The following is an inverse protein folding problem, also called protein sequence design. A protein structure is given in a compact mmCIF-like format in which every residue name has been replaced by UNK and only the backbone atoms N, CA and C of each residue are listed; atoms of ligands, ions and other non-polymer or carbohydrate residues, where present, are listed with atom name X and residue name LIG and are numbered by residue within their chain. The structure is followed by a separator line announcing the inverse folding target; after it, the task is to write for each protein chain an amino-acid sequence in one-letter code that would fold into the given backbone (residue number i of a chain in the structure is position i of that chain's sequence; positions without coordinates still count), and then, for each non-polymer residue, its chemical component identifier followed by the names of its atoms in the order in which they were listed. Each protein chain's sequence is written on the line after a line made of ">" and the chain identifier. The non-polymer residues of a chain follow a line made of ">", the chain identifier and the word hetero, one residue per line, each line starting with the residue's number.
data_IF_428133826626
#
_entry.id   IF_428133826626
#
_cell.length_a   1.000
_cell.length_b   1.000
_cell.length_c   1.000
_cell.angle_alpha   90.00
_cell.angle_beta   90.00
_cell.angle_gamma   90.00
#
_symmetry.space_group_name_H-M   'P 1'
#
loop_
_entity.id
_entity.type
_entity.pdbx_description
1 polymer ?
#
# COMPACT_ATOMS: atom_id res chain seq x y z
N UNK A 1 17.77 -5.94 21.88
CA UNK A 1 18.93 -5.97 21.55
C UNK A 1 19.47 -5.64 20.15
N UNK A 2 20.24 -4.39 19.88
CA UNK A 2 20.79 -4.02 18.96
C UNK A 2 21.85 -4.88 18.33
N UNK A 3 21.42 -5.08 17.29
CA UNK A 3 22.12 -6.15 16.16
C UNK A 3 22.97 -5.48 15.09
N UNK A 4 24.90 -5.44 15.17
CA UNK A 4 25.46 -4.25 14.39
C UNK A 4 26.11 -5.29 12.96
N UNK A 5 25.56 -5.23 11.44
CA UNK A 5 26.25 -6.37 10.77
C UNK A 5 26.43 -4.94 9.13
N UNK A 6 27.97 -5.02 9.21
CA UNK A 6 28.98 -4.88 8.19
C UNK A 6 28.86 -5.74 7.18
N UNK A 7 28.92 -4.67 6.00
CA UNK A 7 28.39 -5.10 4.27
C UNK A 7 27.58 -6.19 4.44
N UNK A 8 26.45 -5.93 4.93
CA UNK A 8 25.47 -6.91 5.26
C UNK A 8 24.69 -7.09 3.68
N UNK A 9 24.60 -8.48 3.08
CA UNK A 9 23.56 -8.74 1.81
C UNK A 9 22.36 -8.60 1.76
N UNK A 10 21.65 -7.03 1.31
CA UNK A 10 20.43 -6.80 1.29
C UNK A 10 18.95 -7.67 0.20
N UNK A 11 20.03 -8.45 -0.28
CA UNK A 11 19.17 -9.28 -1.19
C UNK A 11 17.96 -9.72 -1.12
N UNK A 12 17.59 -10.07 -0.06
CA UNK A 12 16.35 -10.52 0.71
C UNK A 12 15.23 -9.74 1.58
N UNK A 13 16.35 -8.23 1.75
CA UNK A 13 15.92 -7.34 2.33
C UNK A 13 14.89 -6.07 1.31
N UNK A 14 15.20 -6.53 0.06
CA UNK A 14 14.46 -5.68 -0.90
C UNK A 14 13.38 -6.90 -1.87
N UNK A 15 12.32 -6.26 -2.11
CA UNK A 15 11.59 -7.25 -2.84
C UNK A 15 11.57 -7.28 -4.33
N UNK A 16 12.48 -6.38 -4.74
CA UNK A 16 13.39 -6.22 -6.18
C UNK A 16 14.24 -7.67 -6.31
N UNK A 17 14.91 -8.37 -5.38
CA UNK A 17 15.79 -8.89 -5.08
C UNK A 17 17.48 -8.54 -5.97
N UNK A 18 17.18 -7.09 -5.77
CA UNK A 18 18.67 -6.49 -6.05
C UNK A 18 19.74 -7.18 -5.25
N UNK A 19 21.09 -7.26 -5.67
CA UNK A 19 22.22 -7.77 -5.38
C UNK A 19 22.63 -6.79 -4.94
N UNK A 20 22.72 -6.40 -4.03
CA UNK A 20 23.26 -5.12 -2.85
C UNK A 20 23.48 -5.57 -1.67
N UNK A 21 24.83 -4.66 -0.99
CA UNK A 21 24.98 -4.52 -0.03
C UNK A 21 25.27 -3.22 1.10
N UNK A 22 24.35 -3.32 2.26
CA UNK A 22 25.01 -2.31 3.04
C UNK A 22 26.14 -2.26 3.64
N UNK A 23 26.93 -0.98 3.65
CA UNK A 23 28.25 -0.57 4.85
C UNK A 23 27.89 -1.31 6.15
N UNK A 24 26.77 -0.70 6.78
CA UNK A 24 26.61 -1.09 8.29
C UNK A 24 24.99 -1.30 7.96
N UNK A 25 24.49 -1.99 8.46
CA UNK A 25 23.14 -2.87 9.08
C UNK A 25 22.66 -3.03 10.34
N UNK A 26 21.66 -2.13 10.73
CA UNK A 26 21.45 -2.22 12.37
C UNK A 26 19.98 -3.22 12.93
N UNK A 27 19.74 -3.52 13.09
CA UNK A 27 18.27 -4.44 13.89
C UNK A 27 18.76 -4.00 14.78
N UNK A 28 16.94 -3.85 15.66
CA UNK A 28 16.75 -3.47 16.83
C UNK A 28 15.76 -3.62 17.16
N UNK A 29 15.32 -4.78 18.10
CA UNK A 29 14.34 -5.67 19.41
C UNK A 29 13.36 -4.64 19.86
N UNK A 30 13.37 -3.56 20.41
CA UNK A 30 12.45 -2.60 20.92
C UNK A 30 12.78 -1.18 20.86
N UNK A 31 11.82 -0.29 21.07
CA UNK A 31 12.37 0.92 21.90
C UNK A 31 13.07 1.32 22.91
N UNK A 32 13.60 0.89 23.53
CA UNK A 32 15.14 0.69 24.61
C UNK A 32 16.04 0.83 23.52
N UNK A 33 16.28 -0.43 22.88
CA UNK A 33 17.41 -0.48 22.39
C UNK A 33 17.13 0.69 21.03
N UNK A 34 16.32 1.25 20.61
CA UNK A 34 16.83 2.31 19.42
C UNK A 34 16.95 3.37 20.04
N UNK A 35 16.86 3.75 21.39
CA UNK A 35 17.52 4.80 22.13
C UNK A 35 18.80 5.03 22.33
N UNK A 36 19.63 3.51 22.13
CA UNK A 36 20.82 3.12 22.91
C UNK A 36 21.40 3.43 21.59
N UNK A 37 21.20 3.29 20.35
CA UNK A 37 21.88 4.15 18.94
C UNK A 37 22.04 5.26 18.94
N UNK A 38 23.95 5.82 18.89
CA UNK A 38 24.46 6.92 18.76
C UNK A 38 24.14 7.51 17.42
N UNK A 39 23.01 8.23 17.34
CA UNK A 39 23.06 8.60 15.38
C UNK A 39 23.82 9.58 15.23
N UNK A 40 24.98 10.41 15.38
CA UNK A 40 25.33 10.98 15.13
C UNK A 40 26.49 10.67 14.88
N UNK A 41 26.77 8.72 15.28
CA UNK A 41 28.21 8.56 15.11
C UNK A 41 27.83 7.42 13.91
N UNK A 42 26.49 7.24 13.28
CA UNK A 42 26.27 6.51 11.83
C UNK A 42 26.81 6.93 10.95
N UNK A 43 27.31 5.80 10.37
CA UNK A 43 28.19 5.96 8.90
C UNK A 43 26.98 6.72 7.47
N UNK A 44 26.51 7.59 7.27
CA UNK A 44 26.35 8.55 6.33
C UNK A 44 26.06 8.03 5.13
N UNK A 45 24.72 8.21 3.82
CA UNK A 45 23.64 8.27 4.63
C UNK A 45 22.92 7.45 5.62
N UNK A 46 22.49 7.83 6.49
CA UNK A 46 20.90 6.73 7.19
C UNK A 46 19.33 6.70 6.68
N UNK A 47 19.60 5.23 6.29
CA UNK A 47 18.09 5.10 5.87
C UNK A 47 17.60 4.25 6.45
N UNK A 48 16.24 4.25 7.47
CA UNK A 48 15.33 3.33 8.02
C UNK A 48 14.81 2.49 6.69
N UNK A 49 14.41 1.33 6.86
CA UNK A 49 13.91 0.41 5.80
C UNK A 49 12.39 -0.57 6.55
N UNK A 50 12.03 -1.38 6.40
CA UNK A 50 11.07 -2.17 6.50
C UNK A 50 11.28 -3.42 5.59
N UNK A 51 10.42 -3.81 5.10
CA UNK A 51 10.75 -5.06 4.28
C UNK A 51 10.84 -4.53 3.06
N UNK A 52 11.39 -3.33 2.39
CA UNK A 52 11.86 -3.11 1.40
C UNK A 52 11.30 -3.53 0.15
N UNK A 53 9.88 -3.22 0.58
CA UNK A 53 8.60 -3.17 -0.42
C UNK A 53 8.84 -2.48 -1.90
N UNK A 54 8.98 -1.07 -1.44
CA UNK A 54 8.82 0.12 -1.99
C UNK A 54 10.46 0.43 -2.46
N UNK A 55 11.73 -0.18 -2.58
CA UNK A 55 12.73 0.54 -3.00
C UNK A 55 13.36 -0.25 -4.05
N UNK A 56 14.20 0.13 -4.77
CA UNK A 56 15.17 0.51 -5.98
C UNK A 56 16.67 0.23 -5.36
N UNK A 57 17.11 -0.19 -4.83
CA UNK A 57 18.40 -0.22 -4.74
C UNK A 57 19.17 0.15 -6.03
N UNK A 58 20.38 1.04 -6.26
CA UNK A 58 20.92 1.36 -7.69
C UNK A 58 22.43 1.31 -7.28
N UNK A 59 22.78 0.64 -6.31
CA UNK A 59 24.08 0.81 -5.95
C UNK A 59 24.30 0.18 -4.44
N UNK A 60 25.54 -0.61 -4.27
CA UNK A 60 25.77 -0.96 -2.55
C UNK A 60 25.55 0.46 -1.66
N UNK A 61 24.68 0.46 -0.90
CA UNK A 61 24.48 1.25 0.34
C UNK A 61 25.67 1.50 0.79
N UNK A 62 26.41 3.16 1.16
CA UNK A 62 27.77 3.31 1.44
C UNK A 62 27.37 3.49 3.00
N UNK A 63 26.01 3.70 3.14
CA UNK A 63 25.90 4.42 4.78
C UNK A 63 25.51 2.98 5.39
N UNK A 64 24.49 3.44 6.84
CA UNK A 64 23.56 2.74 7.99
C UNK A 64 22.63 2.72 7.59
N UNK A 65 21.68 1.33 7.45
CA UNK A 65 20.80 1.16 7.47
C UNK A 65 20.25 0.61 8.66
N UNK A 66 18.97 1.17 8.98
CA UNK A 66 18.57 1.09 9.85
C UNK A 66 17.09 -0.21 9.69
N UNK A 67 17.12 -1.08 10.65
CA UNK A 67 15.62 -2.03 10.39
C UNK A 67 15.06 -2.33 11.76
N UNK A 68 13.81 -2.25 12.26
CA UNK A 68 12.95 -2.67 13.38
C UNK A 68 13.05 -3.64 13.27
N UNK A 69 12.78 -4.71 14.49
CA UNK A 69 12.14 -6.03 14.40
C UNK A 69 11.38 -5.40 16.16
N UNK A 70 10.59 -4.01 16.03
CA UNK A 70 10.02 -3.87 17.15
C UNK A 70 8.21 -4.80 16.73
N UNK A 71 7.77 -6.02 17.81
CA UNK A 71 6.90 -6.99 17.01
C UNK A 71 6.31 -7.44 18.00
N UNK A 72 5.41 -6.76 18.03
CA UNK A 72 3.80 -6.75 19.28
C UNK A 72 2.23 -6.18 18.39
N UNK A 73 1.36 -6.90 19.12
CA UNK A 73 -0.25 -6.55 18.93
C UNK A 73 -0.74 -6.59 19.99
N UNK A 74 -0.95 -5.86 20.41
CA UNK A 74 -1.91 -5.65 21.58
C UNK A 74 -3.12 -4.40 21.44
N UNK A 75 -4.20 -4.83 22.41
CA UNK A 75 -5.52 -4.28 21.88
C UNK A 75 -5.30 -3.38 23.29
N UNK A 76 -5.86 -2.28 22.82
CA UNK A 76 -5.60 -1.21 24.08
C UNK A 76 -6.94 -0.83 25.19
N UNK A 77 -6.56 -2.03 26.20
CA UNK A 77 -8.26 -1.45 27.19
C UNK A 77 -8.83 0.06 27.20
N UNK A 78 -9.93 0.47 26.88
CA UNK A 78 -10.31 1.66 27.16
C UNK A 78 -10.05 2.34 28.27
N UNK A 79 -9.20 2.04 29.71
CA UNK A 79 -8.85 2.27 30.78
C UNK A 79 -7.58 2.56 30.96
N UNK A 80 -7.01 2.04 30.08
CA UNK A 80 -5.21 2.70 29.88
C UNK A 80 -4.79 4.11 29.72
N UNK A 81 -4.43 4.97 31.25
CA UNK A 81 -4.01 6.13 30.95
C UNK A 81 -2.91 6.84 30.35
N UNK A 82 -2.68 6.10 29.30
CA UNK A 82 -1.89 6.62 28.47
C UNK A 82 -2.34 7.23 27.51
N UNK A 83 -3.58 7.54 26.96
CA UNK A 83 -4.17 8.23 26.40
C UNK A 83 -4.50 10.26 27.16
N UNK A 84 -3.90 10.34 27.97
CA UNK A 84 -4.07 12.12 29.12
C UNK A 84 -2.76 12.41 28.71
N UNK A 85 -2.69 12.74 27.54
CA UNK A 85 -2.06 14.46 27.39
C UNK A 85 -2.17 14.75 25.83
N UNK A 86 -4.02 15.46 25.71
CA UNK A 86 -3.78 16.51 25.12
C UNK A 86 -5.57 17.08 25.14
N UNK A 87 -5.36 18.17 25.85
CA UNK A 87 -6.82 19.11 25.52
C UNK A 87 -8.27 18.83 25.85
N UNK A 88 -8.91 19.62 26.16
CA UNK A 88 -10.40 19.00 26.72
C UNK A 88 -10.94 20.13 25.39
N UNK A 89 -11.85 19.12 24.81
CA UNK A 89 -12.81 19.41 23.85
C UNK A 89 -13.92 19.03 24.27
N UNK A 90 -14.33 20.27 24.00
CA UNK A 90 -15.61 20.91 24.32
C UNK A 90 -17.10 20.25 24.42
N UNK A 91 -17.48 20.30 24.98
CA UNK A 91 -19.14 19.34 24.83
C UNK A 91 -19.67 19.21 23.53
N UNK A 92 -19.77 17.99 23.27
CA UNK A 92 -21.04 17.65 22.21
C UNK A 92 -22.35 16.97 22.91
N UNK A 93 -23.19 17.69 22.51
CA UNK A 93 -24.76 17.42 23.10
C UNK A 93 -25.23 16.09 22.50
N UNK A 94 -25.89 15.58 23.33
CA UNK A 94 -26.58 14.58 23.31
C UNK A 94 -27.46 14.09 22.10
N UNK A 95 -27.00 13.32 21.57
CA UNK A 95 -27.74 12.93 19.84
C UNK A 95 -27.94 11.13 20.00
N UNK A 96 -29.20 10.90 20.90
CA UNK A 96 -29.70 10.00 20.35
C UNK A 96 -29.03 8.44 19.59
N UNK A 97 -29.57 7.25 20.93
CA UNK A 97 -29.88 5.75 20.59
C UNK A 97 -29.49 5.34 19.01
N UNK A 98 -28.00 5.27 18.82
CA UNK A 98 -27.49 4.03 17.93
C UNK A 98 -26.12 3.94 18.97
N UNK A 99 -25.73 2.72 19.30
CA UNK A 99 -24.92 2.33 19.92
C UNK A 99 -24.24 1.94 18.72
N UNK A 100 -23.21 3.23 18.80
CA UNK A 100 -22.17 3.11 17.76
C UNK A 100 -20.82 2.30 18.50
N UNK A 101 -20.90 1.14 18.97
CA UNK A 101 -19.45 0.64 19.35
C UNK A 101 -18.61 1.42 19.34
N UNK A 102 -17.57 1.63 20.12
CA UNK A 102 -16.69 2.43 20.30
C UNK A 102 -15.31 1.74 19.38
N UNK A 103 -14.47 2.12 18.55
CA UNK A 103 -13.39 1.40 17.73
C UNK A 103 -12.67 0.73 19.18
N UNK A 104 -12.32 -0.43 18.58
CA UNK A 104 -11.12 -1.18 19.09
C UNK A 104 -9.43 -0.50 18.60
N UNK A 105 -8.96 0.25 20.05
CA UNK A 105 -7.27 0.76 19.61
C UNK A 105 -6.76 -0.64 19.77
N UNK A 106 -5.66 -0.99 18.56
CA UNK A 106 -5.32 -1.76 18.48
C UNK A 106 -3.70 -1.61 18.34
N UNK A 107 -2.98 -1.32 18.83
CA UNK A 107 -1.32 -1.24 18.98
C UNK A 107 -0.21 -2.30 18.37
N UNK A 108 0.46 -1.87 17.52
CA UNK A 108 1.51 -2.91 16.93
C UNK A 108 2.80 -1.86 16.24
N UNK A 109 3.52 -2.81 16.60
CA UNK A 109 5.07 -2.37 16.27
C UNK A 109 5.43 -2.14 15.10
N UNK A 110 6.07 -1.45 14.74
CA UNK A 110 6.61 -1.10 13.64
C UNK A 110 7.00 -2.29 12.69
N UNK A 111 7.75 -3.20 12.83
CA UNK A 111 8.32 -4.33 12.61
C UNK A 111 7.12 -5.66 12.53
N UNK A 112 6.53 -5.61 12.56
CA UNK A 112 5.39 -6.22 12.41
C UNK A 112 4.94 -6.08 10.68
N UNK A 113 5.17 -7.78 10.01
CA UNK A 113 4.38 -7.58 8.79
C UNK A 113 3.43 -7.22 8.75
N UNK A 114 2.68 -6.58 7.89
CA UNK A 114 1.80 -6.08 7.94
C UNK A 114 0.65 -6.83 7.45
N UNK A 115 0.74 -8.08 6.83
CA UNK A 115 -0.05 -8.83 6.31
C UNK A 115 -0.36 -10.03 7.53
N UNK A 116 0.53 -9.73 8.41
CA UNK A 116 0.29 -10.82 9.43
C UNK A 116 -0.70 -9.97 10.57
N UNK A 117 -0.50 -8.61 10.98
CA UNK A 117 -1.32 -7.41 11.19
C UNK A 117 -2.52 -7.84 10.44
N UNK A 118 -3.22 -7.37 9.57
CA UNK A 118 -4.38 -8.11 8.56
C UNK A 118 -4.99 -9.38 8.89
N UNK A 119 -3.98 -10.52 8.87
CA UNK A 119 -4.28 -11.77 9.12
C UNK A 119 -5.40 -11.90 10.76
N UNK A 120 -4.24 -11.57 11.57
CA UNK A 120 -4.17 -11.40 13.24
C UNK A 120 -6.00 -10.86 13.10
N UNK A 121 -5.42 -9.17 12.59
CA UNK A 121 -7.29 -8.59 12.57
C UNK A 121 -8.70 -9.44 12.19
N UNK A 122 -8.89 -10.33 11.09
CA UNK A 122 -9.75 -11.01 10.50
C UNK A 122 -9.68 -12.30 11.40
N UNK A 123 -8.89 -12.85 12.16
CA UNK A 123 -9.37 -13.76 13.43
C UNK A 123 -9.87 -13.16 14.10
N UNK A 124 -9.71 -12.10 14.60
CA UNK A 124 -9.96 -11.58 15.90
C UNK A 124 -11.89 -11.07 15.35
N UNK A 125 -11.98 -11.02 14.47
CA UNK A 125 -13.31 -10.53 13.53
C UNK A 125 -13.58 -8.92 14.02
N UNK A 126 -12.21 -7.86 13.51
CA UNK A 126 -12.08 -6.96 13.62
C UNK A 126 -11.89 -6.07 11.81
N UNK A 127 -12.90 -5.26 11.73
CA UNK A 127 -12.95 -4.64 10.63
C UNK A 127 -11.96 -3.53 10.13
N UNK A 128 -12.11 -2.92 9.00
CA UNK A 128 -10.60 -2.07 8.50
C UNK A 128 -9.75 -2.07 7.86
N UNK A 129 -9.08 -3.27 7.76
CA UNK A 129 -7.67 -3.39 7.52
C UNK A 129 -7.83 -4.96 6.32
N UNK A 130 -9.20 -5.30 6.19
CA UNK A 130 -9.46 -6.23 5.58
C UNK A 130 -8.93 -6.75 3.93
N UNK A 131 -9.43 -5.15 3.24
CA UNK A 131 -9.15 -4.41 2.24
C UNK A 131 -7.57 -4.53 1.82
N UNK A 132 -6.62 -4.21 2.74
CA UNK A 132 -5.07 -3.68 2.77
C UNK A 132 -4.15 -5.19 2.70
N UNK A 133 -5.28 -6.33 2.73
CA UNK A 133 -4.47 -7.86 3.11
C UNK A 133 -3.39 -7.80 1.75
N UNK A 134 -2.35 -8.56 2.14
CA UNK A 134 -1.39 -9.22 1.36
C UNK A 134 -0.60 -8.23 0.84
N UNK A 135 -0.57 -6.82 1.24
CA UNK A 135 0.10 -6.06 0.42
C UNK A 135 1.77 -6.07 1.38
N UNK A 136 2.98 -6.16 0.66
CA UNK A 136 4.03 -6.81 1.39
C UNK A 136 4.58 -5.50 1.72
N UNK A 137 5.66 -5.70 3.06
CA UNK A 137 6.13 -4.75 3.89
C UNK A 137 5.54 -4.52 5.16
N UNK A 138 5.89 -3.84 6.06
CA UNK A 138 5.50 -3.64 7.65
C UNK A 138 4.94 -2.77 7.83
N UNK A 139 4.74 -2.47 9.36
CA UNK A 139 3.59 -1.87 9.68
C UNK A 139 4.19 -0.15 10.01
N UNK A 140 5.05 -0.35 10.22
CA UNK A 140 5.94 1.09 10.17
C UNK A 140 6.08 1.79 8.44
N UNK A 141 6.36 0.92 7.71
CA UNK A 141 6.26 1.36 6.01
C UNK A 141 4.80 1.44 5.77
N UNK A 142 4.12 1.00 6.27
CA UNK A 142 2.52 1.39 5.89
C UNK A 142 1.78 2.86 6.09
N UNK A 143 2.66 3.14 7.47
CA UNK A 143 2.55 4.55 8.16
C UNK A 143 2.75 5.84 7.43
N UNK A 144 4.38 5.19 6.37
CA UNK A 144 4.57 6.39 6.22
C UNK A 144 4.54 6.44 4.60
N UNK A 145 4.14 5.11 4.34
CA UNK A 145 3.74 5.51 2.60
C UNK A 145 2.01 5.44 2.59
N UNK A 146 1.17 5.70 3.32
CA UNK A 146 -0.16 5.44 2.99
C UNK A 146 -0.55 5.05 1.84
N UNK A 147 -0.31 3.66 2.67
CA UNK A 147 -0.16 2.35 2.08
C UNK A 147 -2.01 1.70 1.65
N UNK A 148 -2.54 1.65 0.28
CA UNK A 148 -3.63 1.71 -0.41
C UNK A 148 -4.06 0.30 -1.11
N UNK A 149 -5.11 0.03 -1.26
CA UNK A 149 -5.53 -1.20 -1.82
C UNK A 149 -7.42 -1.59 -1.68
N UNK A 150 -7.79 -1.45 -2.56
CA UNK A 150 -9.48 -2.19 -3.02
C UNK A 150 -10.10 -0.54 -2.21
N UNK A 151 -9.48 0.47 -2.49
CA UNK A 151 -10.90 1.59 -2.14
C UNK A 151 -10.74 2.19 -0.83
N UNK A 152 -9.40 1.61 -0.12
CA UNK A 152 -9.47 1.59 1.57
C UNK A 152 -7.35 1.94 1.08
N UNK A 153 -7.59 2.74 2.46
CA UNK A 153 -6.08 3.52 2.67
C UNK A 153 -6.12 3.36 3.92
N UNK A 154 -4.41 3.11 4.46
CA UNK A 154 -3.64 3.06 5.90
C UNK A 154 -4.60 3.75 6.71
N UNK A 155 -4.45 5.12 6.62
CA UNK A 155 -4.66 6.40 6.82
C UNK A 155 -6.37 6.35 7.68
N UNK A 156 -7.52 5.49 6.72
CA UNK A 156 -8.70 5.61 7.42
C UNK A 156 -8.93 5.11 8.43
N UNK A 157 -7.79 4.18 9.23
CA UNK A 157 -7.80 2.54 9.98
C UNK A 157 -6.52 3.60 11.57
N UNK A 158 -5.79 4.30 10.89
CA UNK A 158 -4.66 4.82 11.93
C UNK A 158 -5.39 6.36 13.07
N UNK A 159 -5.17 5.82 14.13
CA UNK A 159 -5.47 6.61 15.07
C UNK A 159 -4.68 7.79 15.33
N UNK A 160 -3.07 6.83 15.71
CA UNK A 160 -2.05 7.72 16.24
C UNK A 160 -0.45 7.11 14.89
N UNK A 161 0.40 7.72 15.11
CA UNK A 161 1.67 7.05 14.52
C UNK A 161 2.67 7.53 15.76
N UNK A 162 3.34 6.95 16.25
CA UNK A 162 4.12 7.10 17.64
C UNK A 162 5.93 6.61 16.69
N UNK A 163 6.62 8.23 17.48
CA UNK A 163 7.87 7.93 16.57
C UNK A 163 9.47 8.59 17.26
N UNK A 164 10.11 8.20 17.23
CA UNK A 164 11.69 8.51 18.27
C UNK A 164 11.93 9.95 16.76
N UNK A 165 12.38 11.05 17.54
CA UNK A 165 12.65 12.14 16.86
C UNK A 165 14.53 11.65 17.02
N UNK A 166 15.18 11.39 16.03
CA UNK A 166 16.73 11.18 16.41
C UNK A 166 17.47 12.97 16.44
N UNK A 167 16.75 13.95 16.02
CA UNK A 167 17.61 15.42 16.34
C UNK A 167 17.24 15.48 17.56
N UNK A 168 16.00 15.61 18.11
CA UNK A 168 15.69 16.27 19.55
C UNK A 168 15.79 14.82 20.48
N UNK A 169 16.08 13.61 20.43
CA UNK A 169 16.24 11.89 21.23
C UNK A 169 15.04 12.22 21.96
N UNK A 170 13.98 12.68 21.28
CA UNK A 170 12.30 12.63 22.57
C UNK A 170 11.47 11.78 21.78
N UNK A 171 10.71 11.07 22.32
CA UNK A 171 9.29 9.99 21.69
C UNK A 171 8.42 11.20 21.50
N UNK A 172 7.89 11.18 20.07
CA UNK A 172 6.85 12.04 19.14
C UNK A 172 5.85 11.27 19.03
N UNK A 173 4.55 11.78 19.23
CA UNK A 173 3.59 11.30 18.17
C UNK A 173 2.25 11.84 17.37
N UNK A 174 2.00 11.68 16.50
CA UNK A 174 1.11 12.55 15.25
C UNK A 174 0.04 11.73 15.20
N UNK A 175 -1.28 12.48 15.42
CA UNK A 175 -2.37 12.29 14.90
C UNK A 175 -2.62 12.29 13.75
N UNK A 176 -3.55 11.83 13.10
CA UNK A 176 -4.08 11.37 11.58
C UNK A 176 -3.83 12.88 10.76
N UNK A 177 -4.04 13.53 11.37
CA UNK A 177 -4.64 15.29 10.70
C UNK A 177 -2.92 15.66 11.26
N UNK A 178 -1.97 15.27 11.60
CA UNK A 178 -0.79 15.95 11.84
C UNK A 178 0.45 15.04 11.06
N UNK A 179 -0.09 13.79 10.44
CA UNK A 179 0.32 13.12 9.58
C UNK A 179 0.54 13.31 8.29
N UNK A 180 -0.41 14.45 7.71
CA UNK A 180 -0.55 15.44 6.26
C UNK A 180 -0.63 14.40 5.48
N UNK A 181 -1.53 13.36 5.54
CA UNK A 181 -1.81 12.08 4.69
C UNK A 181 -2.01 12.17 3.51
N UNK A 182 -1.62 12.25 2.42
CA UNK A 182 -1.76 12.26 0.91
C UNK A 182 -1.84 10.68 0.00
N UNK A 183 -2.20 10.80 -1.34
CA UNK A 183 -2.35 10.11 -1.65
C UNK A 183 -0.90 9.34 -1.77
N UNK A 184 -0.59 7.86 -1.61
CA UNK A 184 0.82 7.31 -1.37
C UNK A 184 1.89 9.04 -0.80
N UNK A 185 1.54 9.45 0.40
CA UNK A 185 2.31 10.98 0.86
C UNK A 185 1.75 10.74 2.08
N UNK A 186 2.91 11.27 3.05
CA UNK A 186 2.89 11.79 4.29
C UNK A 186 3.79 13.05 4.94
N UNK A 187 3.91 13.33 6.02
CA UNK A 187 5.14 14.37 6.57
C UNK A 187 6.18 13.61 6.76
N UNK A 188 6.06 11.90 6.93
CA UNK A 188 7.67 11.32 7.03
C UNK A 188 8.36 11.18 5.77
N UNK A 189 7.62 11.58 4.74
CA UNK A 189 8.35 11.78 3.57
C UNK A 189 8.67 13.11 2.92
N UNK A 190 8.49 14.23 3.56
CA UNK A 190 8.75 15.76 3.32
C UNK A 190 10.44 15.45 3.10
N UNK A 191 11.21 15.71 2.23
CA UNK A 191 12.81 15.87 2.40
C UNK A 191 13.39 16.67 3.95
N UNK A 192 12.28 17.56 4.13
CA UNK A 192 13.08 18.49 5.11
C UNK A 192 13.03 17.56 6.96
N UNK A 193 12.18 16.76 6.39
CA UNK A 193 12.44 15.63 7.75
C UNK A 193 12.41 14.48 7.91
N UNK A 194 12.81 13.39 6.22
CA UNK A 194 12.71 12.66 5.48
C UNK A 194 14.04 12.37 6.75
N UNK A 195 14.20 11.09 7.04
CA UNK A 195 14.86 10.23 8.32
C UNK A 195 15.45 10.89 9.66
N UNK A 196 14.53 11.69 9.81
CA UNK A 196 14.46 12.40 11.56
C UNK A 196 13.45 11.75 12.65
N UNK A 197 12.04 11.39 11.84
CA UNK A 197 11.09 10.53 12.46
C UNK A 197 11.44 9.04 12.40
N UNK A 198 11.73 8.43 13.23
CA UNK A 198 11.80 6.54 13.19
C UNK A 198 10.16 6.32 14.16
N UNK A 199 9.53 5.29 12.92
CA UNK A 199 7.80 5.02 13.47
C UNK A 199 8.60 4.02 14.31
N UNK A 200 7.89 3.60 15.64
CA UNK A 200 8.34 2.71 16.78
C UNK A 200 6.94 1.86 16.86
N UNK A 201 5.61 2.16 16.94
CA UNK A 201 4.56 1.60 16.99
C UNK A 201 3.30 2.43 15.96
N UNK A 202 2.57 2.00 15.29
CA UNK A 202 1.27 2.50 15.12
C UNK A 202 0.01 2.42 15.99
N UNK A 203 -1.02 3.10 16.47
CA UNK A 203 -2.19 3.04 17.28
C UNK A 203 -3.53 3.01 16.24
N UNK A 204 -3.71 1.56 15.68
CA UNK A 204 -5.18 1.69 15.15
C UNK A 204 -6.51 1.59 15.22
N UNK A 205 -7.60 2.29 14.93
CA UNK A 205 -9.09 2.10 15.20
C UNK A 205 -9.99 1.03 14.31
N UNK A 206 -9.53 -0.13 14.93
CA UNK A 206 -10.92 -1.31 14.09
C UNK A 206 -12.03 -1.00 14.83
N UNK A 207 -13.12 -1.69 14.00
CA UNK A 207 -14.41 -2.23 14.23
C UNK A 207 -14.72 -3.62 14.65
N UNK A 208 -15.73 -3.96 15.48
CA UNK A 208 -16.25 -5.32 15.96
C UNK A 208 -17.80 -5.17 15.27
N UNK A 209 -18.35 -3.84 14.51
CA UNK A 209 -19.04 -3.76 13.65
C UNK A 209 -18.92 -4.07 12.04
N UNK A 210 -19.90 -5.20 11.59
CA UNK A 210 -19.15 -4.96 9.85
C UNK A 210 -19.75 -3.30 9.04
N UNK A 211 -18.44 -3.40 8.28
CA UNK A 211 -18.53 -2.13 7.31
C UNK A 211 -17.56 -2.39 6.78
N UNK A 212 -17.57 -3.67 5.59
CA UNK A 212 -17.30 -3.93 4.22
C UNK A 212 -17.12 -3.21 3.56
N UNK A 213 -16.09 -2.38 2.96
CA UNK A 213 -16.25 -1.75 1.87
C UNK A 213 -15.66 -2.47 0.61
N UNK A 214 -16.54 -2.62 -0.42
CA UNK A 214 -16.69 -3.43 -1.49
C UNK A 214 -16.78 -2.39 -2.64
N UNK A 215 -16.94 -0.96 -2.92
CA UNK A 215 -17.13 -0.59 -4.03
C UNK A 215 -15.98 -0.23 -5.32
N UNK A 216 -15.08 -0.75 -5.02
CA UNK A 216 -13.96 -0.70 -5.60
C UNK A 216 -13.74 -1.91 -6.81
N UNK A 217 -14.13 -1.43 -8.18
CA UNK A 217 -14.10 -2.62 -9.34
C UNK A 217 -15.07 -3.44 -8.97
N UNK A 218 -14.41 -4.88 -9.39
CA UNK A 218 -15.32 -5.86 -9.23
C UNK A 218 -14.90 -6.75 -8.00
N UNK A 219 -14.50 -6.31 -6.78
CA UNK A 219 -14.46 -6.52 -5.58
C UNK A 219 -15.87 -7.35 -5.17
N UNK A 220 -17.01 -6.41 -5.03
CA UNK A 220 -18.64 -6.84 -4.56
C UNK A 220 -18.55 -8.41 -5.16
N UNK A 221 -18.64 -8.30 -6.55
CA UNK A 221 -18.80 -9.62 -7.09
C UNK A 221 -18.11 -10.92 -6.77
N UNK A 222 -16.81 -10.76 -6.94
CA UNK A 222 -15.83 -11.87 -6.35
C UNK A 222 -16.57 -12.22 -4.65
N UNK A 223 -15.97 -11.07 -4.10
CA UNK A 223 -16.58 -11.58 -2.06
C UNK A 223 -18.29 -12.07 -2.51
N UNK A 224 -19.41 -11.83 -3.24
CA UNK A 224 -20.78 -12.25 -3.59
C UNK A 224 -20.88 -14.13 -4.06
N UNK A 225 -19.74 -13.92 -4.90
CA UNK A 225 -19.33 -15.22 -5.31
C UNK A 225 -18.92 -16.11 -4.52
N UNK A 226 -18.07 -15.73 -4.09
CA UNK A 226 -17.42 -16.35 -2.69
C UNK A 226 -18.20 -16.88 -1.34
N UNK A 227 -19.25 -15.98 -1.37
CA UNK A 227 -19.95 -16.01 -0.28
C UNK A 227 -21.24 -17.04 -0.25
N UNK A 228 -21.39 -17.70 -1.56
CA UNK A 228 -22.76 -18.66 -1.75
C UNK A 228 -21.93 -19.71 -1.76
N UNK A 229 -20.76 -20.07 -2.51
CA UNK A 229 -19.74 -21.37 -2.31
C UNK A 229 -18.51 -21.68 -1.28
N UNK A 230 -18.80 -21.81 -0.31
CA UNK A 230 -17.60 -22.27 0.04
C UNK A 230 -17.30 -23.62 0.26
N UNK A 231 -16.40 -23.68 -0.97
CA UNK A 231 -15.57 -24.91 -1.45
C UNK A 231 -15.30 -24.81 -2.92
N UNK A 232 -15.93 -24.24 -3.73
CA UNK A 232 -15.62 -24.17 -5.52
C UNK A 232 -14.76 -23.56 -5.73
N UNK A 233 -13.48 -23.86 -6.35
CA UNK A 233 -12.49 -22.96 -7.60
C UNK A 233 -13.44 -22.18 -8.44
N UNK A 234 -13.97 -20.78 -7.86
CA UNK A 234 -14.16 -19.76 -8.85
C UNK A 234 -13.31 -19.56 -10.18
N UNK A 235 -13.98 -20.14 -11.19
CA UNK A 235 -12.92 -20.00 -12.45
C UNK A 235 -12.79 -18.26 -12.62
N UNK A 236 -12.01 -17.76 -13.11
CA UNK A 236 -11.72 -15.95 -12.92
C UNK A 236 -12.64 -15.65 -14.92
N UNK A 237 -13.17 -14.78 -14.05
CA UNK A 237 -14.10 -13.80 -15.28
C UNK A 237 -13.03 -13.40 -16.67
N UNK A 238 -13.45 -13.86 -17.81
CA UNK A 238 -12.84 -13.53 -18.65
C UNK A 238 -12.63 -12.17 -19.58
N UNK A 239 -10.72 -12.18 -19.65
CA UNK A 239 -9.74 -10.73 -20.00
C UNK A 239 -10.95 -10.35 -20.94
N UNK A 240 -10.65 -9.05 -20.37
CA UNK A 240 -11.40 -7.90 -21.27
C UNK A 240 -11.74 -6.46 -20.16
N UNK A 241 -10.88 -5.62 -20.42
CA UNK A 241 -11.65 -4.17 -19.92
C UNK A 241 -12.87 -3.86 -20.81
N UNK A 242 -14.00 -4.00 -19.89
CA UNK A 242 -14.99 -3.97 -20.27
C UNK A 242 -15.70 -2.97 -19.94
N UNK A 243 -16.07 -1.59 -20.11
CA UNK A 243 -17.03 -1.14 -19.33
C UNK A 243 -18.17 -1.45 -19.08
N UNK A 244 -18.74 -0.88 -17.62
CA UNK A 244 -19.70 -1.11 -16.50
C UNK A 244 -20.95 -1.17 -17.08
N UNK A 245 -21.06 -1.94 -18.44
CA UNK A 245 -22.68 -2.36 -18.75
C UNK A 245 -22.60 -3.84 -19.58
N UNK A 246 -23.33 -4.37 -19.28
CA UNK A 246 -24.06 -5.90 -19.15
C UNK A 246 -23.01 -6.95 -18.39
N UNK A 247 -23.33 -7.00 -17.41
CA UNK A 247 -23.07 -8.63 -16.74
C UNK A 247 -24.43 -8.51 -16.61
N UNK A 248 -25.50 -9.57 -17.25
CA UNK A 248 -26.18 -10.35 -16.79
C UNK A 248 -27.03 -10.56 -15.44
N UNK A 249 -28.19 -10.18 -14.42
CA UNK A 249 -28.25 -10.22 -13.36
C UNK A 249 -28.39 -12.25 -13.43
N UNK A 250 -27.72 -13.07 -13.06
CA UNK A 250 -28.16 -14.45 -12.77
C UNK A 250 -28.81 -13.97 -11.25
N UNK A 251 -29.76 -13.80 -10.61
CA UNK A 251 -30.63 -13.81 -9.76
C UNK A 251 -30.47 -15.27 -9.59
N UNK A 252 -29.53 -15.57 -8.38
CA UNK A 252 -30.13 -16.55 -7.18
C UNK A 252 -31.58 -16.46 -6.50
N UNK A 253 -32.70 -16.59 -6.96
CA UNK A 253 -33.57 -16.10 -6.56
C UNK A 253 -33.56 -16.60 -4.68
N UNK A 254 -33.73 -15.69 -4.00
CA UNK A 254 -33.93 -16.00 -2.41
C UNK A 254 -33.22 -15.56 -1.37
N UNK A 255 -31.86 -14.86 -1.55
CA UNK A 255 -31.16 -14.21 -0.79
C UNK A 255 -31.18 -12.60 -0.94
N UNK A 256 -31.81 -11.89 -0.08
CA UNK A 256 -31.67 -10.44 0.02
C UNK A 256 -30.68 -9.93 0.54
N UNK A 257 -30.07 -8.67 -0.67
CA UNK A 257 -28.94 -8.41 -0.13
C UNK A 257 -28.22 -7.91 1.40
N UNK A 258 -29.25 -7.90 2.33
CA UNK A 258 -28.66 -7.55 3.90
C UNK A 258 -28.74 -8.97 4.40
N UNK A 259 -29.34 -10.29 3.89
CA UNK A 259 -28.67 -11.98 4.32
C UNK A 259 -27.42 -11.61 3.66
N UNK A 260 -27.26 -11.42 2.39
CA UNK A 260 -25.63 -11.58 2.17
C UNK A 260 -24.69 -11.18 2.82
N UNK A 261 -25.15 -9.52 3.07
CA UNK A 261 -23.98 -8.71 4.13
C UNK A 261 -24.12 -9.20 5.44
N UNK A 262 -24.83 -9.78 5.67
CA UNK A 262 -24.98 -10.42 7.38
C UNK A 262 -23.74 -11.50 7.51
N UNK A 263 -23.51 -12.66 6.32
CA UNK A 263 -22.51 -13.70 5.75
C UNK A 263 -21.00 -12.96 6.31
N UNK A 264 -20.86 -11.42 5.86
CA UNK A 264 -19.62 -11.36 5.33
C UNK A 264 -18.65 -11.49 6.71
N UNK A 265 -17.35 -11.94 6.47
CA UNK A 265 -16.82 -11.43 7.65
C UNK A 265 -15.40 -11.13 7.09
N UNK A 266 -14.20 -9.98 8.10
CA UNK A 266 -13.29 -9.64 7.56
C UNK A 266 -12.10 -11.12 6.80
N UNK A 267 -12.52 -12.15 7.34
CA UNK A 267 -11.86 -13.12 6.62
C UNK A 267 -12.15 -13.91 5.39
N UNK A 268 -13.30 -13.40 5.02
CA UNK A 268 -13.79 -13.87 3.63
C UNK A 268 -13.21 -12.90 2.39
N UNK A 269 -13.53 -11.61 3.24
CA UNK A 269 -12.88 -10.36 2.18
C UNK A 269 -11.28 -10.82 1.72
N UNK A 270 -10.49 -11.42 2.95
CA UNK A 270 -9.09 -11.29 2.97
C UNK A 270 -8.96 -12.26 1.94
N UNK A 271 -9.75 -13.43 2.00
CA UNK A 271 -9.33 -14.47 1.36
C UNK A 271 -9.93 -14.19 -0.16
N UNK A 272 -10.46 -13.64 -0.27
CA UNK A 272 -11.18 -12.98 -1.62
C UNK A 272 -9.84 -11.88 -2.13
N UNK A 273 -9.38 -11.06 -1.76
CA UNK A 273 -8.68 -9.99 -2.06
C UNK A 273 -6.83 -10.97 -2.38
N UNK A 274 -6.52 -11.88 -1.58
CA UNK A 274 -5.55 -12.12 -1.23
C UNK A 274 -5.26 -13.08 -2.78
N UNK A 275 -6.63 -13.92 -3.12
CA UNK A 275 -7.10 -14.64 -4.28
C UNK A 275 -6.63 -13.56 -5.82
N UNK A 276 -7.28 -12.84 -5.78
CA UNK A 276 -7.03 -11.63 -7.04
C UNK A 276 -6.03 -10.67 -6.71
N UNK A 277 -4.69 -10.39 -5.92
CA UNK A 277 -3.72 -10.18 -5.94
C UNK A 277 -2.74 -11.07 -6.50
N UNK A 278 -2.87 -12.29 -6.10
CA UNK A 278 -2.41 -13.57 -6.70
C UNK A 278 -1.89 -14.04 -8.12
N UNK A 279 -3.72 -13.35 -8.54
CA UNK A 279 -3.38 -13.78 -9.99
C UNK A 279 -3.00 -12.67 -10.99
N UNK A 280 -2.88 -11.45 -10.04
CA UNK A 280 -2.63 -10.18 -10.35
C UNK A 280 -1.25 -9.62 -10.40
N UNK A 281 -0.62 -9.68 -9.48
CA UNK A 281 0.57 -9.33 -9.26
C UNK A 281 1.55 -10.77 -9.17
N UNK A 282 2.43 -10.31 -9.35
CA UNK A 282 4.34 -11.40 -9.28
C UNK A 282 4.33 -11.61 -7.67
N UNK A 283 4.42 -13.24 -7.41
CA UNK A 283 4.93 -13.31 -6.20
C UNK A 283 6.63 -12.87 -6.09
N UNK A 284 7.16 -11.83 -5.21
CA UNK A 284 8.12 -11.21 -5.19
C UNK A 284 9.40 -12.52 -4.90
N UNK A 285 8.85 -12.94 -4.12
CA UNK A 285 9.90 -14.40 -4.04
C UNK A 285 10.14 -15.67 -5.30
N UNK A 286 9.23 -15.28 -6.49
CA UNK A 286 9.61 -16.03 -7.54
C UNK A 286 9.84 -15.08 -8.55
N UNK A 287 9.35 -13.58 -8.60
CA UNK A 287 10.13 -12.48 -9.49
C UNK A 287 9.96 -11.19 -8.88
N UNK A 288 11.44 -10.71 -8.34
CA UNK A 288 11.45 -9.48 -7.66
C UNK A 288 10.33 -8.25 -8.85
N UNK A 289 9.76 -7.54 -7.55
CA UNK A 289 9.03 -6.27 -8.09
C UNK A 289 8.86 -5.20 -6.51
N UNK A 290 8.74 -4.39 -7.13
CA UNK A 290 8.41 -2.76 -5.75
C UNK A 290 6.76 -2.80 -5.65
N UNK A 291 6.07 -3.62 -6.45
CA UNK A 291 4.52 -3.45 -6.94
C UNK A 291 4.39 -2.57 -8.27
N UNK A 292 3.35 -1.68 -7.68
CA UNK A 292 3.33 -0.62 -8.56
C UNK A 292 4.24 0.18 -8.91
N UNK A 293 4.96 1.01 -9.61
CA UNK A 293 6.13 1.27 -10.03
C UNK A 293 5.94 2.78 -10.23
N UNK A 294 4.46 3.49 -10.74
CA UNK A 294 4.09 4.65 -10.88
C UNK A 294 2.96 5.09 -10.24
N UNK A 295 2.91 6.27 -9.41
CA UNK A 295 1.71 6.93 -9.36
C UNK A 295 0.39 6.73 -10.24
N UNK A 296 -0.49 6.98 -10.08
CA UNK A 296 -1.75 7.20 -11.17
C UNK A 296 -1.58 8.57 -11.25
N UNK A 297 -1.29 8.95 -12.71
CA UNK A 297 -2.00 10.78 -12.21
C UNK A 297 -3.12 11.19 -12.47
N UNK A 298 -2.70 12.66 -11.65
CA UNK A 298 -4.22 13.54 -11.48
C UNK A 298 -4.11 14.23 -12.60
N UNK A 299 -5.30 14.04 -13.49
CA UNK A 299 -5.06 15.57 -14.39
C UNK A 299 -6.42 16.21 -14.23
N UNK A 300 -6.10 17.70 -14.85
CA UNK A 300 -7.87 18.23 -15.47
C UNK A 300 -8.72 17.51 -16.24
N UNK A 301 -10.16 17.56 -15.82
CA UNK A 301 -10.56 17.28 -16.59
C UNK A 301 -10.80 18.12 -18.03
N UNK A 302 -10.14 19.26 -18.54
CA UNK A 302 -10.26 19.45 -19.98
C UNK A 302 -9.45 18.35 -20.60
N UNK A 303 -8.16 18.10 -19.62
CA UNK A 303 -6.72 17.14 -20.21
C UNK A 303 -7.29 15.55 -20.40
N UNK A 304 -8.43 15.11 -19.44
CA UNK A 304 -9.01 14.13 -19.64
C UNK A 304 -9.90 13.94 -21.22
N UNK A 305 -10.40 14.98 -21.06
CA UNK A 305 -11.39 14.98 -22.41
C UNK A 305 -10.77 14.89 -24.00
N UNK A 306 -9.36 15.63 -23.55
CA UNK A 306 -8.46 15.70 -25.43
C UNK A 306 -8.25 13.93 -25.35
N UNK A 307 -7.86 13.50 -24.04
CA UNK A 307 -7.26 11.63 -24.05
C UNK A 307 -8.76 10.82 -24.60
N UNK A 308 -9.97 11.41 -23.78
CA UNK A 308 -10.68 10.70 -24.13
C UNK A 308 -11.21 10.64 -25.62
N UNK A 309 -11.43 11.88 -26.24
CA UNK A 309 -11.58 12.05 -27.77
C UNK A 309 -10.50 11.47 -28.59
N UNK A 310 -8.92 11.09 -28.24
CA UNK A 310 -8.29 10.68 -29.39
C UNK A 310 -8.32 9.06 -28.90
N UNK A 311 -8.97 8.65 -27.66
CA UNK A 311 -9.02 7.07 -27.66
C UNK A 311 -10.25 6.47 -28.92
N UNK A 312 -11.40 7.60 -28.58
CA UNK A 312 -12.66 7.02 -29.09
C UNK A 312 -12.29 7.15 -30.31
N UNK A 313 -11.48 8.28 -31.40
CA UNK A 313 -10.66 8.52 -32.49
C UNK A 313 -10.46 7.21 -32.82
N UNK A 314 -9.27 6.11 -31.80
CA UNK A 314 -8.49 5.07 -32.44
C UNK A 314 -9.52 4.02 -31.92
N UNK A 315 -10.38 3.77 -31.38
CA UNK A 315 -10.80 2.46 -30.84
C UNK A 315 -12.45 2.68 -31.05
N UNK A 316 -12.88 3.43 -31.64
CA UNK A 316 -14.52 3.47 -31.73
C UNK A 316 -15.08 4.70 -30.74
N UNK A 317 -16.32 5.08 -31.15
CA UNK A 317 -17.43 6.29 -30.27
C UNK A 317 -17.79 5.20 -28.86
N UNK A 318 -17.94 4.29 -28.61
CA UNK A 318 -18.11 3.88 -27.71
C UNK A 318 -17.11 3.16 -26.43
N UNK A 319 -15.83 3.86 -26.68
CA UNK A 319 -14.81 3.18 -26.43
C UNK A 319 -14.62 4.06 -24.57
N UNK A 320 -14.35 3.61 -23.52
CA UNK A 320 -14.30 4.61 -22.37
C UNK A 320 -13.03 4.34 -21.92
N UNK A 321 -12.39 5.37 -21.75
CA UNK A 321 -11.29 5.37 -21.19
C UNK A 321 -11.53 4.62 -19.65
N UNK A 322 -10.95 4.23 -18.92
CA UNK A 322 -10.84 4.00 -17.45
C UNK A 322 -10.57 5.39 -16.81
N UNK A 323 -11.29 5.33 -15.64
CA UNK A 323 -11.06 6.65 -14.92
C UNK A 323 -11.62 6.94 -13.37
N UNK A 324 -11.16 8.03 -12.77
CA UNK A 324 -12.01 7.85 -11.17
C UNK A 324 -12.09 9.64 -11.63
N UNK A 325 -13.38 10.43 -11.38
CA UNK A 325 -13.64 11.50 -10.53
C UNK A 325 -13.62 12.24 -9.52
N UNK A 326 -12.71 12.74 -8.78
CA UNK A 326 -12.36 13.58 -7.76
C UNK A 326 -13.12 14.57 -7.15
N UNK A 327 -13.30 14.94 -6.14
CA UNK A 327 -14.29 16.07 -5.38
C UNK A 327 -13.63 17.32 -6.13
N UNK A 328 -12.83 17.22 -6.70
CA UNK A 328 -12.13 18.58 -6.65
C UNK A 328 -12.01 19.19 -8.56
N UNK A 329 -13.10 18.41 -9.06
CA UNK A 329 -12.97 18.32 -10.17
C UNK A 329 -11.85 17.75 -10.88
N UNK A 330 -10.93 17.07 -10.76
CA UNK A 330 -9.80 16.46 -11.07
C UNK A 330 -10.04 15.34 -11.19
N UNK A 331 -9.14 14.58 -12.43
CA UNK A 331 -10.06 12.90 -13.01
C UNK A 331 -8.07 12.01 -12.45
N UNK A 332 -8.41 10.86 -11.77
CA UNK A 332 -7.55 10.05 -11.84
C UNK A 332 -7.24 9.30 -12.61
N UNK A 333 -6.33 9.16 -13.70
CA UNK A 333 -6.34 8.33 -14.64
C UNK A 333 -5.34 6.87 -14.50
N UNK A 334 -5.62 5.73 -14.26
CA UNK A 334 -4.99 4.35 -14.15
C UNK A 334 -3.69 4.12 -14.70
N UNK A 335 -2.48 4.15 -14.20
CA UNK A 335 -1.51 4.48 -15.45
C UNK A 335 -1.12 3.37 -15.56
N UNK A 336 -1.34 2.33 -15.47
CA UNK A 336 -1.65 0.75 -16.03
C UNK A 336 -1.90 0.59 -17.70
N UNK A 337 -2.94 1.54 -17.46
CA UNK A 337 -3.74 1.79 -18.76
C UNK A 337 -2.59 3.01 -20.01
N UNK A 338 -2.54 3.20 -19.48
CA UNK A 338 -1.90 4.59 -20.03
C UNK A 338 -0.43 3.38 -20.76
N UNK A 339 0.10 2.75 -20.08
CA UNK A 339 1.48 1.99 -20.33
C UNK A 339 0.70 0.67 -21.29
N UNK A 340 -0.39 0.20 -21.15
CA UNK A 340 -0.54 -0.64 -21.72
C UNK A 340 -1.25 0.05 -23.47
N UNK A 341 -1.36 0.99 -23.64
CA UNK A 341 -1.85 1.77 -24.75
C UNK A 341 -0.42 2.63 -25.54
N UNK A 342 0.97 2.15 -24.77
CA UNK A 342 1.92 2.68 -25.00
C UNK A 342 2.76 1.27 -25.59
N UNK A 343 2.19 0.06 -25.37
CA UNK A 343 2.67 -1.14 -25.38
C UNK A 343 3.65 -2.10 -24.84
N UNK A 344 3.65 -1.18 -23.88
CA UNK A 344 4.23 -1.32 -22.97
C UNK A 344 4.17 -2.94 -21.95
N UNK A 345 2.87 -3.41 -21.87
CA UNK A 345 2.66 -4.45 -21.31
C UNK A 345 2.93 -6.28 -21.65
N UNK A 346 4.09 -6.93 -21.05
CA UNK A 346 4.69 -7.84 -21.33
C UNK A 346 5.89 -7.46 -21.85
N UNK A 347 6.54 -6.33 -22.25
CA UNK A 347 7.86 -5.85 -22.86
C UNK A 347 9.33 -6.26 -22.06
N UNK A 348 10.09 -6.82 -22.59
CA UNK A 348 11.03 -7.08 -21.60
C UNK A 348 12.54 -6.33 -22.46
N UNK A 349 13.36 -6.46 -21.40
CA UNK A 349 14.56 -5.01 -21.84
C UNK A 349 15.60 -5.30 -20.69
N UNK A 350 16.91 -6.57 -21.42
CA UNK A 350 17.45 -6.85 -20.93
C UNK A 350 17.10 -7.88 -19.29
N UNK A 351 17.90 -7.65 -18.69
CA UNK A 351 16.93 -8.79 -17.55
C UNK A 351 15.72 -8.38 -16.52
N UNK A 352 15.23 -6.81 -17.37
CA UNK A 352 14.02 -6.12 -16.73
C UNK A 352 12.73 -6.77 -17.64
N UNK A 353 11.41 -6.46 -17.25
CA UNK A 353 10.18 -6.52 -17.81
C UNK A 353 9.02 -5.36 -17.18
N UNK A 354 8.15 -5.16 -17.77
CA UNK A 354 6.39 -4.78 -17.26
C UNK A 354 5.79 -6.34 -17.27
N UNK A 355 5.61 -6.25 -16.36
CA UNK A 355 4.80 -7.62 -16.18
C UNK A 355 3.38 -7.27 -17.05
N UNK A 356 3.12 -8.92 -17.43
CA UNK A 356 2.49 -8.69 -18.56
C UNK A 356 0.93 -9.11 -17.99
N UNK A 357 0.32 -9.29 -16.25
CA UNK A 357 -0.88 -9.61 -15.94
C UNK A 357 -1.10 -8.07 -15.24
N UNK A 358 -0.15 -6.95 -15.03
CA UNK A 358 -0.53 -5.45 -14.65
C UNK A 358 0.65 -4.44 -14.91
N UNK A 359 0.63 -3.91 -15.99
CA UNK A 359 1.06 -3.43 -16.59
C UNK A 359 2.19 -2.10 -15.83
N UNK A 360 1.27 -1.91 -14.70
CA UNK A 360 1.89 -0.66 -13.43
C UNK A 360 3.13 -1.29 -12.81
N UNK A 361 3.52 -2.95 -12.97
CA UNK A 361 4.68 -3.32 -12.12
C UNK A 361 6.26 -3.98 -13.01
N UNK A 362 6.94 -3.35 -12.85
CA UNK A 362 8.51 -3.23 -13.64
C UNK A 362 8.84 -4.43 -12.56
N UNK A 363 9.23 -5.75 -13.29
CA UNK A 363 9.79 -6.40 -12.69
C UNK A 363 11.36 -7.26 -12.87
N UNK A 364 12.45 -7.91 -12.17
CA UNK A 364 13.36 -8.24 -12.35
C UNK A 364 12.98 -9.44 -12.28
N UNK A 365 13.08 -10.08 -14.37
CA UNK A 365 12.36 -11.03 -14.79
C UNK A 365 13.02 -12.09 -15.10
N UNK A 366 15.05 -11.57 -14.70
CA UNK A 366 16.09 -12.99 -14.85
C UNK A 366 16.00 -13.68 -13.58
N UNK A 367 15.70 -13.27 -12.59
CA UNK A 367 16.42 -12.70 -11.28
C UNK A 367 17.71 -11.78 -10.88
N UNK A 368 18.52 -11.65 -11.88
CA UNK A 368 19.56 -10.82 -12.16
C UNK A 368 19.95 -9.38 -13.11
N UNK A 369 18.60 -8.90 -13.18
CA UNK A 369 18.39 -7.95 -13.59
C UNK A 369 19.60 -6.09 -12.79
N UNK A 370 19.97 -5.35 -13.79
CA UNK A 370 20.90 -4.67 -13.21
C UNK A 370 19.66 -3.63 -13.02
N UNK A 371 20.27 -2.38 -12.30
CA UNK A 371 19.70 -1.53 -11.85
C UNK A 371 18.72 -0.43 -12.58
N UNK A 372 19.77 -0.58 -13.45
CA UNK A 372 20.43 0.36 -15.05
C UNK A 372 19.38 -0.01 -16.25
N UNK A 373 18.79 -1.74 -16.06
CA UNK A 373 18.07 -2.14 -16.76
C UNK A 373 16.74 -1.62 -16.44
N UNK A 374 16.14 -1.24 -15.40
CA UNK A 374 15.27 -1.09 -14.71
C UNK A 374 14.69 0.26 -14.88
N UNK A 375 15.50 1.07 -14.34
CA UNK A 375 15.97 2.61 -14.50
C UNK A 375 16.02 2.92 -15.89
N UNK A 376 16.64 2.47 -17.29
CA UNK A 376 16.34 2.50 -17.78
C UNK A 376 15.12 2.10 -19.17
N UNK A 377 14.35 1.19 -18.49
CA UNK A 377 13.03 0.55 -19.17
C UNK A 377 11.74 1.67 -18.03
N UNK A 378 12.45 2.16 -17.19
CA UNK A 378 11.14 3.31 -16.23
C UNK A 378 11.39 4.81 -17.12
N UNK A 379 12.35 5.28 -17.59
CA UNK A 379 12.89 6.27 -18.44
C UNK A 379 12.07 6.32 -19.77
N UNK A 380 11.95 4.61 -20.46
CA UNK A 380 11.71 4.64 -21.97
C UNK A 380 9.77 4.70 -21.63
N UNK A 381 9.30 4.31 -20.37
CA UNK A 381 7.68 4.14 -20.40
C UNK A 381 7.86 5.65 -19.96
N UNK A 382 8.14 6.41 -19.25
CA UNK A 382 7.57 7.69 -18.90
C UNK A 382 7.88 8.59 -20.42
N UNK A 383 8.76 8.49 -21.09
CA UNK A 383 8.58 9.27 -22.64
C UNK A 383 7.67 9.11 -23.28
N UNK A 384 7.44 7.78 -23.29
CA UNK A 384 6.13 7.01 -24.15
C UNK A 384 4.94 7.50 -23.36
N UNK A 385 4.81 8.01 -22.75
CA UNK A 385 3.42 8.02 -21.94
C UNK A 385 3.44 9.87 -22.04
N UNK A 386 4.48 10.45 -21.85
CA UNK A 386 4.70 11.66 -22.07
C UNK A 386 4.08 12.00 -23.82
N UNK A 387 5.13 11.62 -24.51
CA UNK A 387 4.64 11.47 -26.01
C UNK A 387 3.16 11.51 -26.49
N UNK A 388 2.55 10.01 -26.10
CA UNK A 388 1.23 9.69 -26.31
C UNK A 388 0.10 10.72 -25.62
N UNK A 389 0.18 10.96 -24.13
CA UNK A 389 -0.64 11.46 -23.64
C UNK A 389 -0.78 12.76 -22.84
N UNK A 390 0.49 13.25 -23.35
CA UNK A 390 1.24 14.68 -22.47
C UNK A 390 1.36 14.93 -21.02
N UNK A 391 1.23 13.40 -20.24
CA UNK A 391 1.28 13.28 -19.19
C UNK A 391 2.82 13.10 -18.67
N UNK A 392 3.26 13.70 -17.73
CA UNK A 392 5.06 12.94 -16.31
C UNK A 392 4.02 12.43 -15.47
N UNK A 393 4.75 10.62 -15.92
CA UNK A 393 4.29 9.70 -14.62
C UNK A 393 5.32 10.25 -13.98
N UNK A 394 4.54 10.11 -12.75
CA UNK A 394 5.81 10.17 -11.56
C UNK A 394 5.45 8.84 -10.48
N UNK A 395 7.13 8.02 -9.88
CA UNK A 395 7.96 7.22 -9.55
C UNK A 395 6.92 7.44 -7.83
N UNK A 396 6.08 5.71 -7.64
CA UNK A 396 5.52 5.34 -6.74
C UNK A 396 7.03 4.72 -5.77
N UNK A 397 7.60 4.17 -6.29
CA UNK A 397 8.87 3.32 -6.15
C UNK A 397 9.88 3.82 -5.84
N UNK A 398 10.66 3.90 -4.19
CA UNK A 398 11.75 5.19 -4.38
C UNK A 398 13.15 4.28 -4.63
N UNK A 399 13.94 5.22 -4.81
CA UNK A 399 15.20 4.82 -5.67
C UNK A 399 16.54 5.55 -4.34
N UNK A 400 17.67 4.34 -4.01
CA UNK A 400 18.56 4.47 -3.18
C UNK A 400 19.86 3.75 -3.90
#
# INVERSE_FOLDING_TARGET
>A
MVNTTYYQDLTKMNTFGMKVKARCFIEYDSVADLVDIEFEELARPVLHIGGGSNLLFTDDFKGTILHSKINFIEILDGDSRHCEEVSPLRHCEERSDVAISSPVLVSVGAGVVFDDFCAWAAKEGLWGVENLSYIPGEVGDSAVQNIGAYGVEVKDVIRKVYCYDTVEEEFVSFGVEECEYGYRDSIFKNPEVRGRYIVTHVVFALSRTPQPRLDYGHLRDAVMASSVSPGSDIAPPRRGWVSDEVAGRGSLEGDTEEAMMSRLTPALIRKVIIKIRKEKLPEPSVMGSAGSFFKNPVITAEHFARIEAAAKAEHGPDYKVPHYDLPDGTVKVPAAWMIEQCGWKGRRSGGAAVYDKQPLVIVNYTGDAYPEEIIGLERRIIASVKAKFGIDLHLEVEHV
#
